data_IF_035458570777
#
_entry.id   IF_035458570777
#
_cell.length_a   1.000
_cell.length_b   1.000
_cell.length_c   1.000
_cell.angle_alpha   90.00
_cell.angle_beta   90.00
_cell.angle_gamma   90.00
#
_symmetry.space_group_name_H-M   'P 1'
#
loop_
_entity.id
_entity.type
_entity.pdbx_description
1 polymer ?
#
# COMPACT_ATOMS: atom_id res chain seq x y z
N UNK A 1 18.90 8.50 -27.17
CA UNK A 1 18.31 8.43 -26.11
C UNK A 1 16.87 7.95 -26.80
N UNK A 2 16.27 6.40 -27.19
CA UNK A 2 14.66 6.45 -27.41
C UNK A 2 14.31 6.16 -26.53
N UNK A 3 13.06 7.43 -26.42
CA UNK A 3 12.32 6.89 -25.59
C UNK A 3 11.29 6.35 -25.53
N UNK A 4 11.42 5.18 -24.50
CA UNK A 4 10.79 3.80 -24.37
C UNK A 4 9.74 4.19 -23.76
N UNK A 5 8.91 4.06 -24.59
CA UNK A 5 7.51 3.98 -24.80
C UNK A 5 7.19 3.10 -23.39
N UNK A 6 6.53 3.22 -22.17
CA UNK A 6 5.96 2.63 -21.52
C UNK A 6 4.90 1.41 -21.05
N UNK A 7 4.55 0.63 -20.92
CA UNK A 7 4.08 -0.67 -20.63
C UNK A 7 2.73 -0.42 -21.29
N UNK A 8 2.41 -0.53 -22.27
CA UNK A 8 1.23 -0.36 -22.89
C UNK A 8 -0.11 -0.74 -22.14
N UNK A 9 -1.48 0.05 -22.08
CA UNK A 9 -2.46 -0.44 -21.22
C UNK A 9 -3.08 -2.17 -21.51
N UNK A 10 -2.90 -2.04 -22.88
CA UNK A 10 -3.69 -3.46 -23.53
C UNK A 10 -2.82 -4.60 -22.50
N UNK A 11 -0.88 -4.37 -22.85
CA UNK A 11 -0.45 -5.43 -21.88
C UNK A 11 -0.83 -5.38 -20.76
N UNK A 12 -1.14 -4.74 -19.63
CA UNK A 12 -1.55 -4.39 -18.02
C UNK A 12 -2.91 -5.12 -18.18
N UNK A 13 -3.79 -4.71 -18.89
CA UNK A 13 -5.10 -5.33 -18.98
C UNK A 13 -5.22 -6.74 -19.60
N UNK A 14 -4.50 -7.40 -20.38
CA UNK A 14 -3.84 -8.81 -20.21
C UNK A 14 -3.21 -9.29 -18.96
N UNK A 15 -2.39 -8.62 -18.45
CA UNK A 15 -1.89 -9.39 -17.76
C UNK A 15 -2.96 -9.01 -16.50
N UNK A 16 -3.82 -8.02 -16.32
CA UNK A 16 -4.76 -8.13 -15.25
C UNK A 16 -5.75 -9.40 -15.43
N UNK A 17 -6.10 -9.94 -16.66
CA UNK A 17 -7.09 -11.11 -17.05
C UNK A 17 -6.42 -12.20 -16.61
N UNK A 18 -5.19 -12.20 -16.75
CA UNK A 18 -4.84 -13.48 -16.92
C UNK A 18 -4.53 -14.12 -15.47
N UNK A 19 -3.84 -12.62 -14.14
CA UNK A 19 -3.82 -12.99 -12.67
C UNK A 19 -5.20 -13.27 -12.49
N UNK A 20 -5.96 -12.90 -12.89
CA UNK A 20 -7.44 -12.67 -12.11
C UNK A 20 -7.91 -14.32 -12.39
N UNK A 21 -7.66 -14.89 -13.06
CA UNK A 21 -8.01 -16.43 -13.60
C UNK A 21 -7.25 -17.58 -12.71
N UNK A 22 -5.43 -17.25 -11.99
CA UNK A 22 -4.90 -17.90 -11.40
C UNK A 22 -5.50 -18.71 -10.22
N UNK A 23 -5.26 -19.54 -9.57
CA UNK A 23 -5.58 -19.95 -8.42
C UNK A 23 -5.06 -19.26 -6.86
N UNK A 24 -5.50 -19.01 -6.03
CA UNK A 24 -4.66 -18.18 -5.07
C UNK A 24 -3.25 -19.15 -4.98
N UNK A 25 -3.34 -20.68 -5.07
CA UNK A 25 -1.88 -21.10 -4.54
C UNK A 25 -0.86 -20.16 -5.61
N UNK A 26 -1.37 -19.87 -7.03
CA UNK A 26 -0.59 -19.74 -8.22
C UNK A 26 -0.52 -17.98 -8.41
N UNK A 27 -1.33 -17.69 -7.63
CA UNK A 27 -1.43 -16.51 -8.10
C UNK A 27 -0.68 -15.68 -6.47
N UNK A 28 -0.47 -16.29 -5.56
CA UNK A 28 0.53 -15.83 -4.50
C UNK A 28 1.87 -16.44 -4.87
N UNK A 29 2.10 -17.01 -5.71
CA UNK A 29 3.23 -17.54 -6.12
C UNK A 29 4.57 -16.73 -7.16
N UNK A 30 3.47 -16.62 -7.94
CA UNK A 30 3.66 -15.52 -9.29
C UNK A 30 4.01 -14.04 -8.29
N UNK A 31 3.25 -13.61 -7.25
CA UNK A 31 3.56 -12.28 -6.80
C UNK A 31 4.38 -12.36 -5.79
N UNK A 32 5.31 -13.49 -5.34
CA UNK A 32 6.37 -14.16 -4.53
C UNK A 32 7.78 -13.86 -5.10
N UNK A 33 7.44 -14.25 -6.38
CA UNK A 33 8.37 -14.43 -7.44
C UNK A 33 8.55 -13.12 -8.05
N UNK A 34 8.01 -12.01 -8.47
CA UNK A 34 8.05 -10.86 -9.02
C UNK A 34 8.34 -9.97 -7.34
N UNK A 35 8.42 -10.14 -6.08
CA UNK A 35 8.84 -9.89 -5.01
C UNK A 35 10.52 -9.82 -5.24
N UNK A 36 10.88 -11.40 -5.30
CA UNK A 36 12.08 -11.96 -5.20
C UNK A 36 12.97 -11.62 -6.21
N UNK A 37 12.21 -11.24 -7.53
CA UNK A 37 13.49 -10.85 -8.65
C UNK A 37 13.31 -11.97 -9.32
N UNK A 38 12.63 -13.09 -8.95
CA UNK A 38 12.76 -13.98 -9.86
C UNK A 38 12.37 -13.75 -11.13
N UNK A 39 13.35 -15.06 -12.23
CA UNK A 39 13.05 -15.02 -13.81
C UNK A 39 11.39 -15.36 -13.75
N UNK A 40 10.86 -14.46 -14.60
CA UNK A 40 9.64 -14.46 -15.23
C UNK A 40 8.96 -15.77 -15.98
N UNK A 41 8.03 -16.44 -15.40
CA UNK A 41 7.78 -18.20 -16.31
C UNK A 41 6.88 -17.72 -17.32
N UNK A 42 6.92 -16.52 -17.91
CA UNK A 42 6.23 -15.78 -19.15
C UNK A 42 7.17 -14.92 -19.50
N UNK A 43 7.01 -14.48 -21.03
CA UNK A 43 7.64 -13.47 -21.36
C UNK A 43 6.92 -12.19 -21.39
N UNK A 44 6.50 -11.78 -20.28
CA UNK A 44 5.83 -10.73 -19.69
C UNK A 44 7.08 -9.61 -18.72
N UNK A 45 6.79 -8.35 -19.23
CA UNK A 45 7.73 -7.55 -18.58
C UNK A 45 7.36 -7.36 -16.88
N UNK A 46 8.24 -7.29 -16.14
CA UNK A 46 7.92 -7.55 -14.97
C UNK A 46 7.56 -5.72 -14.62
N UNK A 47 7.30 -5.34 -15.20
CA UNK A 47 6.97 -3.65 -14.74
C UNK A 47 5.38 -3.78 -15.33
N UNK A 48 5.38 -4.34 -16.38
CA UNK A 48 3.26 -4.84 -16.62
C UNK A 48 2.87 -5.83 -15.80
N UNK A 49 3.56 -6.57 -14.63
CA UNK A 49 2.92 -7.77 -13.88
C UNK A 49 2.56 -7.29 -12.35
N UNK A 50 3.98 -6.16 -12.18
CA UNK A 50 3.79 -5.42 -10.89
C UNK A 50 2.67 -4.07 -11.45
N UNK A 51 2.09 -3.62 -12.44
CA UNK A 51 1.41 -2.51 -12.26
C UNK A 51 -0.03 -3.65 -12.28
N UNK A 52 -0.32 -4.48 -12.82
CA UNK A 52 -1.48 -5.42 -12.86
C UNK A 52 -1.26 -5.87 -11.55
N UNK A 53 -0.49 -6.22 -10.84
CA UNK A 53 -0.88 -6.90 -9.25
C UNK A 53 -1.34 -5.26 -8.45
N UNK A 54 -1.18 -4.39 -9.00
CA UNK A 54 -1.11 -2.94 -8.07
C UNK A 54 -2.66 -2.10 -8.70
N UNK A 55 -3.20 -3.48 -10.02
CA UNK A 55 -4.38 -2.36 -10.68
C UNK A 55 -5.83 -2.69 -9.36
N UNK A 56 -6.24 -1.85 -9.64
CA UNK A 56 -7.83 -1.35 -8.27
C UNK A 56 -9.01 -3.27 -8.98
N UNK A 57 -8.73 -3.76 -9.82
CA UNK A 57 -9.07 -5.26 -9.89
C UNK A 57 -8.54 -6.30 -9.21
N UNK A 58 -7.03 -6.16 -8.86
CA UNK A 58 -6.55 -6.97 -8.15
C UNK A 58 -5.77 -6.63 -7.03
N UNK A 59 -5.67 -5.89 -6.64
CA UNK A 59 -5.44 -4.61 -5.51
C UNK A 59 -6.01 -5.33 -3.92
N UNK A 60 -6.64 -6.16 -3.70
CA UNK A 60 -7.38 -6.30 -2.93
C UNK A 60 -7.08 -7.70 -2.63
N UNK A 61 -7.01 -8.74 -3.47
CA UNK A 61 -6.74 -10.13 -3.79
C UNK A 61 -5.10 -9.84 -3.80
N UNK A 62 -4.13 -8.99 -4.36
CA UNK A 62 -2.38 -8.87 -3.94
C UNK A 62 -2.32 -8.77 -2.61
N UNK A 63 -3.38 -7.48 -1.86
CA UNK A 63 -3.34 -7.24 -0.44
C UNK A 63 -3.21 -8.41 0.75
N UNK A 64 -4.18 -9.66 0.15
CA UNK A 64 -5.27 -10.78 0.72
C UNK A 64 -3.71 -11.54 0.85
N UNK A 65 -2.76 -12.37 -0.54
CA UNK A 65 -1.62 -12.46 -1.02
C UNK A 65 -0.31 -12.35 -0.23
N UNK A 66 -0.12 -10.71 -0.32
CA UNK A 66 1.16 -10.32 0.79
C UNK A 66 0.94 -10.53 2.17
N UNK A 67 -0.11 -10.16 2.84
CA UNK A 67 -0.12 -10.72 4.23
C UNK A 67 0.06 -12.09 4.69
N UNK A 68 -0.40 -12.95 3.58
CA UNK A 68 -0.26 -14.55 3.71
C UNK A 68 0.96 -15.41 3.37
N UNK A 69 1.42 -14.29 2.36
CA UNK A 69 3.78 -14.60 2.07
C UNK A 69 4.33 -14.00 3.06
N UNK A 70 3.68 -12.66 3.64
CA UNK A 70 4.51 -12.41 5.30
C UNK A 70 4.37 -13.43 6.39
N UNK A 71 3.48 -13.99 6.76
CA UNK A 71 2.86 -15.10 7.69
C UNK A 71 3.60 -16.21 7.43
N UNK A 72 3.55 -16.65 5.95
CA UNK A 72 3.91 -18.23 6.05
C UNK A 72 5.42 -17.64 4.71
N UNK A 73 6.15 -16.89 5.42
CA UNK A 73 7.16 -16.60 4.38
C UNK A 73 8.67 -18.27 4.50
N UNK A 74 8.37 -19.10 4.49
CA UNK A 74 9.10 -20.05 5.34
C UNK A 74 8.84 -21.03 4.10
N UNK A 75 7.33 -21.31 4.32
CA UNK A 75 6.65 -21.95 2.94
C UNK A 75 6.87 -21.83 1.35
N UNK A 76 7.29 -20.17 1.00
CA UNK A 76 7.70 -20.09 0.18
C UNK A 76 9.13 -19.57 -0.64
N UNK A 77 9.99 -19.62 0.24
CA UNK A 77 11.21 -19.33 0.35
C UNK A 77 12.23 -20.35 1.25
N UNK A 78 12.52 -21.22 0.16
CA UNK A 78 13.13 -22.61 0.32
C UNK A 78 14.45 -22.41 1.28
N UNK A 79 15.05 -23.30 2.06
CA UNK A 79 16.45 -23.32 2.09
C UNK A 79 17.58 -23.47 0.91
N UNK A 80 18.58 -22.97 0.39
CA UNK A 80 19.27 -23.49 -0.43
C UNK A 80 19.97 -24.65 -0.45
N UNK A 81 20.49 -25.08 -0.92
CA UNK A 81 21.65 -25.84 -1.06
C UNK A 81 22.73 -25.47 -0.54
N UNK A 82 23.85 -25.70 0.57
CA UNK A 82 24.70 -25.61 0.84
C UNK A 82 24.98 -23.85 1.86
N UNK A 83 23.34 -23.48 1.85
CA UNK A 83 23.05 -21.99 2.89
C UNK A 83 23.59 -22.24 3.91
N UNK A 84 23.82 -21.60 5.27
CA UNK A 84 24.19 -21.29 6.53
C UNK A 84 22.24 -20.52 6.74
N UNK A 85 22.11 -21.44 7.86
CA UNK A 85 20.88 -20.82 8.89
C UNK A 85 21.30 -19.60 9.02
N UNK A 86 22.26 -18.73 9.26
CA UNK A 86 21.67 -17.41 9.33
C UNK A 86 21.81 -16.74 8.28
N UNK A 87 22.43 -17.33 7.09
CA UNK A 87 21.69 -16.47 5.59
C UNK A 87 20.21 -16.76 5.32
N UNK A 88 19.81 -17.79 5.78
CA UNK A 88 18.59 -18.67 5.55
C UNK A 88 17.16 -17.52 6.44
N UNK A 89 17.44 -17.16 7.18
CA UNK A 89 17.02 -16.11 8.35
C UNK A 89 17.24 -14.66 7.92
N UNK A 90 18.35 -14.49 7.11
CA UNK A 90 18.18 -13.07 7.12
C UNK A 90 17.02 -12.78 5.60
N UNK A 91 17.20 -13.96 4.49
CA UNK A 91 16.80 -13.94 3.71
C UNK A 91 15.03 -13.26 3.81
N UNK A 92 14.43 -14.54 4.76
CA UNK A 92 13.42 -14.61 5.41
C UNK A 92 13.05 -13.34 5.95
N UNK A 93 13.78 -12.49 6.65
CA UNK A 93 13.68 -11.57 7.21
C UNK A 93 13.57 -9.98 6.34
N UNK A 94 14.62 -10.04 4.87
CA UNK A 94 14.51 -9.28 3.88
C UNK A 94 12.83 -9.97 3.00
N UNK A 95 12.58 -10.82 2.96
CA UNK A 95 11.42 -11.06 2.10
C UNK A 95 10.20 -10.53 3.06
N UNK A 96 9.71 -10.90 4.55
CA UNK A 96 8.93 -10.27 5.19
C UNK A 96 8.74 -8.87 5.32
N UNK A 97 9.85 -8.14 5.44
CA UNK A 97 10.12 -6.28 4.96
C UNK A 97 9.59 -5.95 3.83
N UNK A 98 9.59 -7.03 2.50
CA UNK A 98 9.61 -6.50 1.02
C UNK A 98 8.12 -6.64 1.13
N UNK A 99 7.41 -8.10 1.72
CA UNK A 99 6.21 -7.97 1.75
C UNK A 99 5.25 -6.66 2.64
N UNK A 100 5.97 -6.38 3.34
CA UNK A 100 5.35 -4.98 4.37
C UNK A 100 5.34 -3.79 3.67
N UNK A 101 6.56 -3.73 3.03
CA UNK A 101 6.79 -2.29 2.02
C UNK A 101 5.11 -2.57 0.73
N UNK A 102 5.41 -3.78 -0.10
CA UNK A 102 4.38 -4.12 -1.10
C UNK A 102 3.20 -3.53 0.11
N UNK A 103 2.77 -4.13 1.29
CA UNK A 103 1.17 -4.18 1.68
C UNK A 103 1.41 -2.46 1.95
N UNK A 104 2.16 -2.00 1.87
CA UNK A 104 2.24 0.02 2.22
C UNK A 104 1.65 0.39 1.15
N UNK A 105 2.68 0.19 -0.07
CA UNK A 105 1.89 0.32 -1.48
C UNK A 105 0.34 0.13 -1.94
N UNK A 106 0.23 -1.28 -1.73
CA UNK A 106 -1.00 -1.57 -2.15
C UNK A 106 -2.60 -1.02 -1.03
N UNK A 107 -1.70 -0.65 0.20
CA UNK A 107 -2.90 0.54 1.02
C UNK A 107 -2.78 1.81 0.50
N UNK A 108 -1.98 2.30 -0.28
CA UNK A 108 -2.29 3.03 -0.96
C UNK A 108 -2.93 3.76 -1.98
N UNK A 109 -2.51 2.52 -2.88
CA UNK A 109 -3.72 2.29 -3.90
C UNK A 109 -4.78 2.10 -3.89
N UNK A 110 -5.63 1.28 -2.54
CA UNK A 110 -6.82 1.30 -2.52
C UNK A 110 -7.22 2.54 -1.77
N UNK A 111 -6.81 3.28 -1.13
CA UNK A 111 -6.80 4.82 -0.65
C UNK A 111 -7.01 5.63 -1.66
N UNK A 112 -6.21 5.60 -3.08
CA UNK A 112 -6.27 6.42 -3.65
C UNK A 112 -7.82 6.26 -4.52
N UNK A 113 -7.93 5.03 -5.24
CA UNK A 113 -9.30 5.01 -5.44
C UNK A 113 -10.64 5.61 -5.05
N UNK A 114 -11.03 5.32 -3.81
CA UNK A 114 -12.24 6.41 -3.11
C UNK A 114 -11.73 8.01 -2.97
N UNK A 115 -10.46 8.07 -3.01
CA UNK A 115 -9.88 9.69 -3.29
C UNK A 115 -10.55 9.97 -4.46
N UNK A 116 -9.98 9.35 -5.77
CA UNK A 116 -10.50 9.65 -6.97
C UNK A 116 -12.24 10.22 -7.18
N UNK A 117 -13.07 9.40 -6.11
CA UNK A 117 -14.07 9.84 -6.52
C UNK A 117 -14.78 11.09 -5.37
N UNK A 118 -14.03 11.40 -5.07
CA UNK A 118 -14.16 12.73 -4.20
C UNK A 118 -14.44 12.05 -2.57
N UNK A 119 -13.88 10.49 -2.41
CA UNK A 119 -14.49 10.19 -0.87
C UNK A 119 -13.05 9.98 -0.61
N UNK A 120 -12.77 11.00 0.81
CA UNK A 120 -11.69 10.56 1.08
C UNK A 120 -11.37 9.33 1.97
N UNK A 121 -9.98 8.91 2.10
CA UNK A 121 -9.72 7.49 2.68
C UNK A 121 -9.59 7.80 3.83
N UNK A 122 -11.02 7.54 4.52
CA UNK A 122 -11.00 7.60 6.10
C UNK A 122 -10.29 5.92 6.49
N UNK A 123 -8.96 5.99 6.35
CA UNK A 123 -8.17 5.25 7.61
C UNK A 123 -9.07 4.79 8.58
N UNK A 124 -9.40 3.34 9.34
CA UNK A 124 -9.53 3.18 10.32
C UNK A 124 -8.24 3.94 10.91
N UNK A 125 -9.22 4.92 11.56
CA UNK A 125 -8.17 5.52 12.46
C UNK A 125 -9.16 5.39 14.01
N UNK A 126 -8.67 4.68 15.02
CA UNK A 126 -9.58 4.63 15.88
C UNK A 126 -9.77 5.70 17.06
N UNK A 127 -9.08 6.65 17.02
CA UNK A 127 -8.98 8.10 17.69
C UNK A 127 -10.22 8.98 16.64
N UNK A 128 -10.20 9.22 15.38
CA UNK A 128 -11.00 9.80 14.77
C UNK A 128 -12.68 8.77 15.14
N UNK A 129 -12.49 7.76 15.17
CA UNK A 129 -13.90 6.68 14.82
C UNK A 129 -14.27 6.90 16.72
N UNK A 130 -13.53 7.16 17.79
CA UNK A 130 -13.80 7.55 19.00
C UNK A 130 -14.21 8.48 19.29
N UNK A 131 -13.71 9.81 18.58
CA UNK A 131 -14.14 11.04 18.46
C UNK A 131 -15.51 11.15 17.94
N UNK A 132 -16.00 11.13 16.52
CA UNK A 132 -17.03 10.50 16.06
C UNK A 132 -18.32 10.14 16.83
N UNK A 133 -18.16 8.75 17.77
CA UNK A 133 -18.89 8.20 18.38
C UNK A 133 -19.09 8.73 19.80
N UNK A 134 -17.83 10.08 20.35
CA UNK A 134 -18.09 10.96 21.75
C UNK A 134 -18.76 12.35 21.26
N UNK A 135 -18.72 12.29 19.78
CA UNK A 135 -19.25 13.60 19.76
C UNK A 135 -20.91 13.10 19.07
N UNK A 136 -21.64 12.62 18.80
CA UNK A 136 -22.60 11.59 18.93
C UNK A 136 -22.99 11.45 20.07
N UNK A 137 -22.59 11.29 21.16
CA UNK A 137 -23.24 11.14 22.76
C UNK A 137 -23.32 12.54 22.75
N UNK A 138 -21.80 13.15 22.89
CA UNK A 138 -22.21 14.82 23.43
C UNK A 138 -21.76 15.67 22.59
N UNK A 139 -22.96 15.66 21.58
CA UNK A 139 -23.18 16.95 21.06
C UNK A 139 -22.95 18.44 20.99
N UNK A 140 -23.28 18.72 21.93
CA UNK A 140 -23.18 20.21 22.55
C UNK A 140 -21.81 20.40 23.24
N UNK A 141 -21.19 19.76 23.97
CA UNK A 141 -19.51 19.93 24.25
C UNK A 141 -18.80 19.80 22.74
N UNK A 142 -19.23 18.86 21.93
CA UNK A 142 -17.81 18.69 20.91
C UNK A 142 -18.11 20.08 20.14
N UNK A 143 -19.42 20.31 19.78
CA UNK A 143 -19.61 21.98 19.08
C UNK A 143 -19.00 23.01 19.85
N UNK A 144 -18.99 23.01 21.31
CA UNK A 144 -17.98 24.02 22.14
C UNK A 144 -16.64 23.98 22.06
N UNK A 145 -16.41 22.99 21.88
CA UNK A 145 -15.12 22.52 21.82
C UNK A 145 -14.00 23.15 20.00
N UNK A 146 -15.11 22.55 19.34
CA UNK A 146 -14.55 23.14 17.77
C UNK A 146 -14.77 24.77 17.47
N UNK A 147 -15.81 24.98 18.56
CA UNK A 147 -15.78 26.93 18.44
C UNK A 147 -14.59 27.51 19.11
N UNK A 148 -13.83 26.94 20.19
CA UNK A 148 -12.78 26.80 21.17
C UNK A 148 -11.85 27.07 20.38
N UNK A 149 -11.47 26.10 19.47
CA UNK A 149 -9.88 25.33 18.08
C UNK A 149 -10.25 26.50 17.36
N UNK A 150 -11.46 26.72 16.18
CA UNK A 150 -11.36 28.18 15.58
C UNK A 150 -11.23 29.51 16.01
N UNK A 151 -11.27 29.98 17.21
CA UNK A 151 -11.02 31.02 17.97
C UNK A 151 -9.52 30.99 18.29
N UNK A 152 -8.64 29.78 18.60
CA UNK A 152 -7.93 29.72 18.79
C UNK A 152 -6.92 30.11 17.31
N UNK A 153 -7.46 28.84 16.13
CA UNK A 153 -6.84 29.05 15.24
C UNK A 153 -6.81 30.71 14.20
N UNK A 154 -8.13 31.34 14.33
CA UNK A 154 -8.36 32.79 14.07
C UNK A 154 -7.05 33.72 14.74
N UNK A 155 -7.31 33.79 15.89
CA UNK A 155 -6.07 34.35 16.80
C UNK A 155 -4.99 33.83 16.78
N UNK A 156 -4.11 32.76 16.25
CA UNK A 156 -3.15 32.34 15.75
C UNK A 156 -3.12 33.46 14.28
N UNK A 157 -3.61 33.05 13.16
CA UNK A 157 -3.81 33.67 11.95
C UNK A 157 -3.92 35.27 11.64
N UNK A 158 -3.91 35.90 13.11
CA UNK A 158 -3.92 37.18 12.81
C UNK A 158 -2.92 37.42 13.45
N UNK A 159 -1.72 36.95 14.11
CA UNK A 159 -0.57 37.41 14.78
C UNK A 159 0.59 37.68 13.15
N UNK A 160 0.84 38.96 13.32
CA UNK A 160 1.71 39.01 12.23
C UNK A 160 2.87 37.95 12.03
N UNK A 161 3.35 37.38 10.95
CA UNK A 161 4.46 36.90 10.68
C UNK A 161 5.96 37.76 11.22
N UNK A 162 6.48 37.61 12.04
CA UNK A 162 7.67 38.45 12.33
C UNK A 162 8.61 38.28 10.75
N UNK A 163 8.77 39.39 10.01
CA UNK A 163 10.07 39.45 9.10
C UNK A 163 11.03 38.78 9.55
N UNK A 164 11.74 37.22 8.50
CA UNK A 164 12.81 36.91 8.48
C UNK A 164 13.73 37.94 8.48
N UNK A 165 14.72 37.92 9.32
CA UNK A 165 15.65 38.78 9.28
C UNK A 165 16.72 37.84 8.54
N UNK A 166 16.78 38.67 7.18
CA UNK A 166 17.48 38.70 6.19
C UNK A 166 19.58 38.73 6.24
N UNK A 167 19.86 37.77 6.19
CA UNK A 167 21.45 37.69 6.52
C UNK A 167 21.72 37.51 5.33
#
# INVERSE_FOLDING_TARGET
MPAENGPSREEVDAEIAFLAQLSDEDFAAEFAALVQDLPARREVSRMVTGLAFRSDDLTRRTMKAAKALHRAAEKYLAPVAGESRGAHDRRLAEFRTAMEREQALLQFVMDAYPARRGRFPTRRNPRRRAADELARRHPEEYLALVRQEEEKDRAAAKKPRAPKREE
#
